data_IF_250913996092
#
_entry.id   IF_250913996092
#
_cell.length_a   1.000
_cell.length_b   1.000
_cell.length_c   1.000
_cell.angle_alpha   90.00
_cell.angle_beta   90.00
_cell.angle_gamma   90.00
#
_symmetry.space_group_name_H-M   'P 1'
#
loop_
_entity.id
_entity.type
_entity.pdbx_description
1 polymer ?
#
# COMPACT_ATOMS: atom_id res chain seq x y z
N UNK A 1 -3.05 -7.97 -27.31
CA UNK A 1 -3.41 -7.18 -26.02
C UNK A 1 -4.70 -7.28 -26.05
N UNK A 2 -5.74 -8.03 -24.86
CA UNK A 2 -7.12 -8.32 -24.68
C UNK A 2 -7.87 -7.23 -24.59
N UNK A 3 -9.17 -7.08 -25.57
CA UNK A 3 -9.95 -5.75 -25.96
C UNK A 3 -10.92 -5.93 -24.96
N UNK A 4 -11.19 -4.73 -24.05
CA UNK A 4 -12.32 -4.24 -23.00
C UNK A 4 -13.41 -5.25 -23.16
N UNK A 5 -13.83 -5.82 -24.09
CA UNK A 5 -14.88 -6.38 -24.08
C UNK A 5 -14.65 -7.84 -23.63
N UNK A 6 -13.33 -8.76 -23.79
CA UNK A 6 -12.80 -9.97 -23.62
C UNK A 6 -12.49 -9.76 -21.96
N UNK A 7 -12.27 -8.92 -21.37
CA UNK A 7 -11.41 -8.76 -20.13
C UNK A 7 -12.97 -8.65 -19.23
N UNK A 8 -13.75 -7.78 -19.24
CA UNK A 8 -14.99 -7.77 -19.12
C UNK A 8 -15.74 -9.54 -18.99
N UNK A 9 -15.91 -10.10 -20.25
CA UNK A 9 -16.57 -11.02 -20.64
C UNK A 9 -15.73 -11.83 -19.54
N UNK A 10 -14.51 -12.18 -19.15
CA UNK A 10 -13.88 -13.08 -18.27
C UNK A 10 -14.13 -12.42 -16.89
N UNK A 11 -13.89 -11.61 -16.39
CA UNK A 11 -14.65 -10.97 -14.78
C UNK A 11 -16.00 -11.13 -15.06
N UNK A 12 -17.05 -11.24 -15.80
CA UNK A 12 -18.35 -11.35 -15.62
C UNK A 12 -18.16 -13.22 -15.15
N UNK A 13 -17.30 -14.04 -15.81
CA UNK A 13 -17.45 -14.98 -15.69
C UNK A 13 -16.79 -15.98 -14.21
N UNK A 14 -15.76 -15.02 -13.98
CA UNK A 14 -15.31 -15.50 -12.71
C UNK A 14 -16.11 -15.35 -11.71
N UNK A 15 -16.86 -13.73 -12.05
CA UNK A 15 -18.17 -13.55 -10.72
C UNK A 15 -18.92 -14.44 -10.77
N UNK A 16 -19.37 -14.59 -11.74
CA UNK A 16 -20.61 -15.82 -12.30
C UNK A 16 -22.05 -14.72 -11.80
N UNK A 17 -22.04 -13.87 -13.06
CA UNK A 17 -22.87 -12.71 -12.72
C UNK A 17 -23.88 -13.08 -13.83
N UNK A 18 -25.02 -12.77 -13.67
CA UNK A 18 -26.28 -13.10 -14.20
C UNK A 18 -25.88 -11.75 -15.23
N UNK A 19 -26.85 -11.93 -16.29
CA UNK A 19 -27.35 -11.24 -17.84
C UNK A 19 -27.52 -9.48 -17.28
N UNK A 20 -28.41 -9.18 -16.46
CA UNK A 20 -28.62 -7.72 -16.29
C UNK A 20 -27.42 -7.04 -14.82
N UNK A 21 -26.90 -7.83 -14.40
CA UNK A 21 -25.13 -7.42 -13.86
C UNK A 21 -24.25 -7.66 -14.88
N UNK A 22 -24.25 -8.37 -15.61
CA UNK A 22 -23.35 -8.41 -16.77
C UNK A 22 -23.07 -6.99 -17.94
N UNK A 23 -24.54 -6.50 -18.05
CA UNK A 23 -24.72 -5.57 -18.93
C UNK A 23 -24.58 -4.31 -18.20
N UNK A 24 -24.32 -4.08 -17.09
CA UNK A 24 -23.86 -3.22 -15.80
C UNK A 24 -22.78 -2.91 -16.13
N UNK A 25 -22.08 -4.50 -16.21
CA UNK A 25 -20.80 -4.25 -15.94
C UNK A 25 -19.81 -3.60 -17.15
N UNK A 26 -20.56 -4.03 -18.17
CA UNK A 26 -20.06 -3.70 -19.05
C UNK A 26 -20.21 -2.02 -20.03
N UNK A 27 -21.36 -1.30 -19.39
CA UNK A 27 -21.08 0.11 -18.91
C UNK A 27 -20.14 0.69 -18.32
N UNK A 28 -19.42 0.28 -17.33
CA UNK A 28 -18.56 0.74 -16.77
C UNK A 28 -17.38 1.12 -17.57
N UNK A 29 -16.49 1.93 -16.87
CA UNK A 29 -14.91 2.23 -17.53
C UNK A 29 -13.99 1.08 -16.54
N UNK A 30 -12.48 0.67 -17.43
CA UNK A 30 -11.98 -0.27 -16.68
C UNK A 30 -11.46 -0.02 -15.23
N UNK A 31 -11.12 1.59 -14.96
CA UNK A 31 -10.43 1.98 -13.55
C UNK A 31 -11.77 1.91 -12.72
N UNK A 32 -13.35 2.40 -13.26
CA UNK A 32 -14.26 1.97 -12.29
C UNK A 32 -14.47 0.48 -11.50
N UNK A 33 -14.04 -0.79 -12.47
CA UNK A 33 -14.36 -1.84 -12.42
C UNK A 33 -12.86 -1.95 -11.51
N UNK A 34 -12.27 -1.43 -11.19
CA UNK A 34 -11.36 -1.55 -10.16
C UNK A 34 -11.84 -1.12 -8.76
N UNK A 35 -12.57 -0.31 -9.05
CA UNK A 35 -13.25 0.46 -7.31
C UNK A 35 -14.16 0.37 -6.96
N UNK A 36 -13.92 -0.35 -5.72
CA UNK A 36 -14.79 -1.56 -4.84
C UNK A 36 -16.36 -0.67 -4.74
N UNK A 37 -16.39 0.71 -4.43
CA UNK A 37 -17.32 1.49 -3.89
C UNK A 37 -18.31 1.55 -5.42
N UNK A 38 -17.48 1.87 -6.41
CA UNK A 38 -18.45 2.15 -7.70
C UNK A 38 -19.07 0.30 -7.75
N UNK A 39 -18.36 -0.44 -7.94
CA UNK A 39 -18.85 -1.63 -8.13
C UNK A 39 -19.97 -1.82 -6.97
N UNK A 40 -20.18 -1.83 -5.46
CA UNK A 40 -21.17 -1.72 -5.04
C UNK A 40 -22.55 -1.02 -5.09
N UNK A 41 -21.88 -0.07 -5.61
CA UNK A 41 -23.08 1.19 -5.65
C UNK A 41 -23.82 0.75 -7.09
N UNK A 42 -23.09 0.48 -8.20
CA UNK A 42 -23.76 0.19 -9.62
C UNK A 42 -24.09 -1.40 -10.00
N UNK A 43 -23.72 -2.19 -9.40
CA UNK A 43 -24.03 -3.34 -9.52
C UNK A 43 -23.90 -4.74 -8.28
N UNK A 44 -25.70 -4.90 -8.55
CA UNK A 44 -25.83 -5.80 -6.99
C UNK A 44 -25.21 -6.64 -6.80
N UNK A 45 -24.24 -6.72 -6.09
CA UNK A 45 -23.31 -8.32 -6.30
C UNK A 45 -24.43 -9.25 -5.09
N UNK A 46 -24.29 -10.45 -4.66
CA UNK A 46 -24.88 -11.42 -3.36
C UNK A 46 -23.49 -11.84 -3.04
N UNK A 47 -23.50 -12.41 -1.52
CA UNK A 47 -22.33 -12.08 -1.52
C UNK A 47 -21.14 -12.95 -1.53
N UNK A 48 -21.59 -14.49 -2.23
CA UNK A 48 -20.41 -15.34 -2.80
C UNK A 48 -19.75 -14.23 -4.44
N UNK A 49 -20.41 -12.92 -4.94
CA UNK A 49 -19.85 -12.43 -5.69
C UNK A 49 -19.11 -11.26 -5.23
N UNK A 50 -19.28 -10.93 -4.19
CA UNK A 50 -19.05 -10.02 -3.57
C UNK A 50 -17.18 -10.79 -2.97
N UNK A 51 -17.49 -11.83 -2.31
CA UNK A 51 -15.95 -12.44 -1.96
C UNK A 51 -14.94 -12.77 -3.40
N UNK A 52 -15.89 -12.96 -4.41
CA UNK A 52 -14.95 -13.44 -5.43
C UNK A 52 -14.47 -12.51 -5.81
N UNK A 53 -15.19 -11.18 -6.03
CA UNK A 53 -14.64 -9.79 -6.59
C UNK A 53 -13.48 -9.04 -5.48
N UNK A 54 -13.87 -9.39 -4.07
CA UNK A 54 -12.71 -8.88 -3.25
C UNK A 54 -11.52 -9.43 -3.55
N UNK A 55 -11.68 -10.91 -3.93
CA UNK A 55 -10.16 -11.81 -3.92
C UNK A 55 -9.83 -11.48 -5.24
N UNK A 56 -10.72 -10.98 -6.32
CA UNK A 56 -9.85 -10.61 -7.60
C UNK A 56 -9.21 -9.58 -7.41
N UNK A 57 -9.81 -8.68 -6.77
CA UNK A 57 -9.24 -7.06 -6.36
C UNK A 57 -8.01 -7.57 -5.91
N UNK A 58 -7.87 -7.93 -4.74
CA UNK A 58 -6.88 -8.43 -4.09
C UNK A 58 -5.38 -9.28 -4.24
N UNK A 59 -5.87 -9.97 -5.67
CA UNK A 59 -4.64 -10.54 -6.90
C UNK A 59 -4.45 -9.09 -7.15
N UNK A 60 -5.14 -8.77 -8.10
CA UNK A 60 -4.67 -7.77 -9.01
C UNK A 60 -3.88 -6.61 -8.28
N UNK A 61 -3.94 -6.11 -7.19
CA UNK A 61 -3.39 -5.16 -6.73
C UNK A 61 -1.92 -5.49 -6.30
N UNK A 62 -1.98 -6.92 -5.78
CA UNK A 62 -0.85 -7.62 -5.37
C UNK A 62 0.32 -7.93 -6.77
N UNK A 63 -0.47 -8.42 -7.70
CA UNK A 63 0.57 -8.30 -9.18
C UNK A 63 0.97 -6.99 -9.53
N UNK A 64 0.06 -5.77 -9.76
CA UNK A 64 0.12 -4.30 -10.23
C UNK A 64 1.35 -3.67 -8.79
N UNK A 65 0.99 -4.54 -7.78
CA UNK A 65 2.39 -4.35 -6.81
C UNK A 65 3.39 -4.92 -6.79
N UNK A 66 3.71 -6.13 -7.36
CA UNK A 66 4.78 -6.80 -8.23
C UNK A 66 5.39 -6.14 -9.30
N UNK A 67 4.48 -5.70 -10.64
CA UNK A 67 4.99 -5.34 -11.32
C UNK A 67 5.49 -3.47 -10.96
N UNK A 68 4.85 -2.94 -9.95
CA UNK A 68 5.39 -1.51 -9.97
C UNK A 68 6.85 -1.24 -8.87
N UNK A 69 7.11 -2.71 -8.05
CA UNK A 69 8.50 -3.11 -7.99
C UNK A 69 9.49 -3.81 -8.94
N UNK A 70 9.01 -3.84 -10.08
CA UNK A 70 9.79 -4.65 -11.01
C UNK A 70 10.42 -3.25 -11.75
N UNK A 71 9.55 -2.45 -11.72
CA UNK A 71 9.61 -1.03 -12.81
C UNK A 71 10.51 -0.22 -11.94
N UNK A 72 9.88 -0.16 -10.79
CA UNK A 72 10.43 1.10 -9.47
C UNK A 72 11.35 0.21 -8.37
N UNK A 73 12.83 0.07 -8.86
CA UNK A 73 13.65 -0.70 -8.20
C UNK A 73 14.27 -0.15 -7.69
N UNK A 74 14.29 0.90 -7.98
CA UNK A 74 15.02 2.72 -6.59
C UNK A 74 14.22 3.47 -6.21
N UNK A 75 14.35 3.82 -5.11
CA UNK A 75 13.08 4.64 -4.45
C UNK A 75 14.44 6.22 -4.18
N UNK A 76 13.82 7.31 -4.72
CA UNK A 76 14.45 8.58 -4.60
C UNK A 76 13.91 9.57 -3.90
N UNK A 77 12.23 9.22 -4.09
CA UNK A 77 11.61 10.41 -3.35
C UNK A 77 9.95 9.73 -2.68
N UNK A 78 9.34 10.52 -2.21
CA UNK A 78 8.16 9.97 -1.61
C UNK A 78 7.17 9.33 -2.66
N UNK A 79 6.99 10.02 -3.57
CA UNK A 79 6.18 9.85 -4.74
C UNK A 79 6.93 8.19 -5.48
N UNK A 80 7.48 7.80 -5.75
CA UNK A 80 7.90 6.41 -6.06
C UNK A 80 7.79 5.36 -4.81
N UNK A 81 7.70 6.13 -3.63
CA UNK A 81 6.69 4.85 -2.66
C UNK A 81 5.26 4.96 -2.73
N UNK A 82 4.86 5.76 -3.36
CA UNK A 82 3.42 6.36 -3.50
C UNK A 82 2.90 5.39 -4.79
N UNK A 83 4.16 5.49 -5.76
CA UNK A 83 3.51 5.12 -7.23
C UNK A 83 3.54 2.93 -6.61
N UNK A 84 4.28 2.59 -5.55
CA UNK A 84 4.72 1.17 -5.30
C UNK A 84 3.68 0.75 -4.45
N UNK A 85 2.92 1.94 -3.48
CA UNK A 85 2.01 1.32 -2.61
C UNK A 85 0.65 2.01 -2.84
N UNK A 86 0.47 3.13 -3.52
CA UNK A 86 -1.35 3.02 -3.50
C UNK A 86 -2.11 2.46 -4.25
N UNK A 87 -1.46 1.29 -5.10
CA UNK A 87 -2.25 0.05 -5.41
C UNK A 87 -3.08 -0.52 -4.67
N UNK A 88 -2.14 -1.25 -3.28
CA UNK A 88 -2.35 -1.54 -2.66
C UNK A 88 -3.04 -0.71 -1.01
N UNK A 89 -2.58 0.52 -0.81
CA UNK A 89 -3.14 0.85 0.56
C UNK A 89 -4.39 1.97 -0.06
N UNK A 90 -4.62 2.61 -1.34
CA UNK A 90 -5.97 3.49 -1.27
C UNK A 90 -7.56 2.18 -1.18
N UNK A 91 -7.57 1.06 -1.22
CA UNK A 91 -8.66 0.49 -0.81
C UNK A 91 -8.78 -0.03 0.72
N UNK A 92 -7.46 -0.07 1.41
CA UNK A 92 -7.85 -0.41 2.78
C UNK A 92 -8.71 0.68 3.66
N UNK A 93 -9.57 -0.53 4.34
CA UNK A 93 -10.67 0.43 5.49
C UNK A 93 -10.01 0.17 6.73
N UNK A 94 -8.72 -0.82 7.09
CA UNK A 94 -8.17 -0.57 8.28
C UNK A 94 -6.43 0.30 7.99
N UNK A 95 -6.08 0.72 9.21
CA UNK A 95 -4.86 1.28 9.08
C UNK A 95 -3.91 0.09 9.00
N UNK A 96 -3.23 0.20 8.29
CA UNK A 96 -2.08 -1.02 7.77
C UNK A 96 -0.64 -0.34 7.71
N UNK A 97 0.36 -1.07 8.11
CA UNK A 97 1.43 -0.34 8.10
C UNK A 97 2.64 -1.35 7.57
N UNK A 98 3.58 -0.70 6.77
CA UNK A 98 4.24 -1.57 5.31
C UNK A 98 5.46 -0.92 5.93
N UNK A 99 6.63 -2.13 6.28
CA UNK A 99 8.21 -1.61 6.01
C UNK A 99 8.64 -1.96 4.17
N UNK A 100 9.18 -0.93 3.80
CA UNK A 100 10.35 -1.41 2.62
C UNK A 100 11.47 -1.26 2.51
N UNK A 101 11.98 -2.62 2.23
CA UNK A 101 13.84 -2.92 2.63
C UNK A 101 14.35 -2.50 1.30
N UNK A 102 15.46 -1.88 1.74
CA UNK A 102 16.33 -0.82 0.59
C UNK A 102 18.01 -1.62 0.71
N UNK A 103 18.55 -1.79 -0.22
CA UNK A 103 20.16 -1.65 -0.14
C UNK A 103 21.20 -0.31 -0.02
N UNK A 104 21.78 -0.32 -0.34
CA UNK A 104 22.91 0.56 -0.39
C UNK A 104 22.53 2.06 -1.20
N UNK A 105 22.24 1.14 -2.87
CA UNK A 105 21.50 2.00 -3.94
C UNK A 105 20.62 2.29 -3.81
N UNK A 106 19.27 2.32 -3.15
CA UNK A 106 18.30 2.46 -2.19
C UNK A 106 17.25 1.55 -3.26
N UNK A 107 17.74 0.27 -3.79
CA UNK A 107 17.23 -0.77 -4.85
C UNK A 107 16.26 -1.49 -3.04
N UNK A 108 14.95 -1.50 -4.12
CA UNK A 108 14.00 -2.50 -3.13
C UNK A 108 14.49 -3.99 -3.05
N UNK A 109 14.69 -4.26 -1.79
CA UNK A 109 14.86 -5.79 -1.71
C UNK A 109 14.17 -6.68 -1.35
N UNK A 110 13.04 -5.92 -0.46
CA UNK A 110 12.19 -6.68 0.48
C UNK A 110 10.31 -5.59 0.78
N UNK A 111 8.96 -5.96 0.59
CA UNK A 111 8.47 -5.16 1.22
C UNK A 111 7.51 -5.87 2.15
N UNK A 112 7.06 -5.78 3.42
CA UNK A 112 6.65 -6.65 4.18
C UNK A 112 5.29 -5.54 5.22
N UNK A 113 4.39 -6.13 5.27
CA UNK A 113 2.88 -5.98 6.58
C UNK A 113 3.29 -6.10 7.59
N UNK A 114 3.54 -4.79 8.12
CA UNK A 114 4.19 -4.97 9.88
C UNK A 114 2.90 -4.85 10.72
N UNK A 115 2.02 -4.84 10.10
CA UNK A 115 0.71 -4.85 10.78
C UNK A 115 -0.49 -4.37 10.37
N UNK A 116 -1.47 -4.50 11.08
CA UNK A 116 -3.29 -4.23 10.49
C UNK A 116 -3.69 -3.57 11.88
N UNK A 117 -4.57 -2.89 12.10
CA UNK A 117 -5.51 -2.25 13.07
C UNK A 117 -5.92 -1.11 13.79
N UNK A 118 -4.97 -0.11 13.73
CA UNK A 118 -5.06 1.38 14.53
C UNK A 118 -3.58 1.42 15.47
N UNK A 119 -3.96 2.62 16.14
CA UNK A 119 -2.26 3.47 16.41
C UNK A 119 -1.54 2.49 17.49
N UNK A 120 -2.22 1.01 17.75
CA UNK A 120 -1.65 0.41 18.77
C UNK A 120 -0.64 -0.85 17.81
N UNK A 121 -0.48 -0.88 16.82
CA UNK A 121 0.42 -1.46 15.73
C UNK A 121 1.66 -0.94 15.51
N UNK A 122 1.93 -0.01 15.45
CA UNK A 122 3.02 1.07 15.71
C UNK A 122 3.78 0.72 16.85
N UNK A 123 3.07 0.84 18.01
CA UNK A 123 4.33 0.64 19.12
C UNK A 123 4.95 -0.68 19.54
N UNK A 124 4.10 -1.85 18.58
CA UNK A 124 4.93 -3.31 18.60
C UNK A 124 5.67 -3.20 17.63
N UNK A 125 6.25 -3.14 16.88
CA UNK A 125 6.80 -3.32 15.88
C UNK A 125 8.78 -2.92 15.72
N UNK A 126 9.00 -2.35 16.25
CA UNK A 126 10.38 -1.86 16.02
C UNK A 126 11.09 -3.40 15.94
N UNK A 127 11.39 -4.02 16.63
CA UNK A 127 11.92 -5.59 16.86
C UNK A 127 11.85 -6.04 15.25
N UNK A 128 10.32 -6.25 14.86
CA UNK A 128 9.53 -7.00 14.00
C UNK A 128 10.63 -6.36 12.74
N UNK A 129 10.62 -5.31 12.76
CA UNK A 129 11.47 -4.50 11.53
C UNK A 129 12.74 -4.32 11.36
N UNK A 130 13.56 -4.33 12.79
CA UNK A 130 14.98 -4.14 12.38
C UNK A 130 15.21 -5.86 12.28
N UNK A 131 14.67 -6.59 13.06
CA UNK A 131 14.81 -8.33 12.61
C UNK A 131 14.68 -8.55 11.17
N UNK A 132 13.69 -8.14 10.50
CA UNK A 132 13.91 -8.04 9.49
C UNK A 132 14.59 -7.64 8.24
N UNK A 133 15.07 -6.52 8.68
CA UNK A 133 15.81 -5.61 7.85
C UNK A 133 17.39 -6.56 7.98
N UNK A 134 17.81 -7.40 9.53
CA UNK A 134 19.26 -7.99 9.31
C UNK A 134 19.33 -8.66 8.64
N UNK A 135 18.15 -9.76 8.81
CA UNK A 135 17.81 -10.81 8.02
C UNK A 135 18.07 -10.84 6.30
N UNK A 136 17.54 -9.94 5.62
CA UNK A 136 17.75 -9.83 4.60
C UNK A 136 19.00 -9.00 4.31
N UNK A 137 19.83 -8.58 4.58
CA UNK A 137 21.14 -7.52 4.67
C UNK A 137 20.50 -6.14 4.03
N UNK A 138 19.37 -5.64 4.74
CA UNK A 138 19.10 -4.28 4.39
C UNK A 138 20.19 -3.21 4.92
N UNK A 139 20.27 -2.08 4.43
CA UNK A 139 21.37 -1.40 4.64
C UNK A 139 20.42 0.08 5.24
N UNK A 140 18.86 0.30 4.87
CA UNK A 140 17.98 1.18 4.79
C UNK A 140 16.51 0.60 4.80
N UNK A 141 15.56 1.39 5.44
CA UNK A 141 14.15 0.90 5.42
C UNK A 141 13.24 2.03 5.19
N UNK A 142 12.22 2.28 4.32
CA UNK A 142 11.32 3.05 4.60
C UNK A 142 9.99 2.51 5.46
N UNK A 143 9.15 3.11 6.52
CA UNK A 143 8.10 2.99 7.09
C UNK A 143 6.82 3.49 6.34
N UNK A 144 5.69 3.37 5.70
CA UNK A 144 4.84 4.05 5.42
C UNK A 144 3.26 3.40 5.79
N UNK A 145 2.60 3.80 6.11
CA UNK A 145 0.76 3.56 6.89
C UNK A 145 0.04 4.61 6.28
N UNK A 146 -1.37 3.89 6.28
CA UNK A 146 -2.64 4.49 5.51
C UNK A 146 -2.88 5.08 6.87
N UNK A 147 -4.22 6.28 6.36
CA UNK A 147 -5.06 6.74 6.99
C UNK A 147 -6.42 6.38 6.21
N UNK A 148 -7.18 5.83 6.51
CA UNK A 148 -8.44 5.69 6.13
C UNK A 148 -9.84 6.70 6.42
N UNK A 149 -8.78 7.57 7.18
CA UNK A 149 -10.01 8.72 7.84
C UNK A 149 -9.51 10.02 6.94
N UNK A 150 -8.74 10.22 5.70
CA UNK A 150 -8.29 10.86 5.09
C UNK A 150 -7.40 12.33 5.36
N UNK A 151 -6.81 12.42 6.60
CA UNK A 151 -5.84 12.82 7.41
C UNK A 151 -4.53 12.01 6.95
N UNK A 152 -3.62 13.06 6.95
CA UNK A 152 -1.94 13.35 6.17
C UNK A 152 -1.22 13.20 8.09
N UNK A 153 -1.47 13.59 9.02
CA UNK A 153 -1.10 14.48 10.00
C UNK A 153 -0.38 12.98 10.66
N UNK A 154 0.96 12.67 11.18
CA UNK A 154 1.61 11.93 12.16
C UNK A 154 0.87 11.89 13.46
N UNK A 155 0.16 10.65 14.01
CA UNK A 155 0.06 10.55 15.42
C UNK A 155 1.02 10.96 16.57
N UNK A 156 1.11 11.38 17.69
CA UNK A 156 1.92 11.03 18.51
C UNK A 156 2.47 9.89 18.89
N UNK A 157 1.60 8.60 18.69
CA UNK A 157 2.41 7.47 18.40
C UNK A 157 3.80 6.72 17.47
N UNK A 158 3.33 7.73 16.09
CA UNK A 158 3.83 7.39 14.93
C UNK A 158 5.18 8.48 14.98
N UNK A 159 4.94 9.54 15.45
CA UNK A 159 6.29 10.34 15.89
C UNK A 159 7.64 9.27 17.17
N UNK A 160 6.57 8.41 17.96
CA UNK A 160 7.50 7.98 18.97
C UNK A 160 7.71 6.87 18.42
N UNK A 161 7.46 6.10 17.59
CA UNK A 161 8.03 5.17 16.48
C UNK A 161 8.87 5.56 15.98
N UNK A 162 8.83 6.68 15.37
CA UNK A 162 9.70 7.46 14.00
C UNK A 162 11.09 7.42 14.69
N UNK A 163 11.27 8.34 15.79
CA UNK A 163 12.39 8.63 16.67
C UNK A 163 12.97 7.15 17.24
N UNK A 164 11.89 5.93 18.00
CA UNK A 164 12.43 4.87 17.92
C UNK A 164 13.39 4.25 17.33
N UNK A 165 12.50 3.63 15.92
CA UNK A 165 13.63 3.19 14.95
C UNK A 165 15.06 4.26 14.21
N UNK A 166 14.59 5.49 14.20
CA UNK A 166 15.87 6.12 13.92
C UNK A 166 16.82 6.11 14.77
N UNK A 167 16.67 5.69 16.32
CA UNK A 167 17.98 5.60 17.59
C UNK A 167 18.42 4.35 17.13
N UNK A 168 17.89 3.35 17.03
CA UNK A 168 17.98 1.69 16.91
C UNK A 168 18.36 1.39 15.60
N UNK A 169 18.43 2.12 14.50
CA UNK A 169 18.40 1.60 13.02
C UNK A 169 20.40 2.11 13.07
N UNK A 170 20.00 3.53 13.99
CA UNK A 170 21.43 4.09 13.81
C UNK A 170 22.43 3.28 14.32
N UNK A 171 22.21 2.99 15.68
CA UNK A 171 23.14 1.58 16.10
C UNK A 171 23.81 0.41 15.05
N UNK A 172 22.34 0.25 14.77
CA UNK A 172 22.62 -1.26 13.92
C UNK A 172 23.05 -0.97 12.73
N UNK A 173 23.16 0.14 11.91
CA UNK A 173 23.66 1.00 11.07
C UNK A 173 22.40 0.33 10.12
N UNK A 174 21.52 0.54 10.23
CA UNK A 174 20.02 0.31 9.29
C UNK A 174 19.56 1.39 9.13
N UNK A 175 19.57 2.28 8.11
CA UNK A 175 18.89 4.16 8.32
C UNK A 175 17.69 3.40 8.46
N UNK A 176 16.63 4.63 8.90
CA UNK A 176 15.38 4.77 8.79
C UNK A 176 15.49 5.90 7.67
N UNK A 177 14.71 5.68 6.43
CA UNK A 177 15.40 6.21 5.43
C UNK A 177 14.01 7.98 5.40
N UNK A 178 13.25 6.95 5.52
CA UNK A 178 11.89 7.81 5.52
C UNK A 178 10.47 7.07 6.52
N UNK A 179 9.14 7.87 6.67
CA UNK A 179 8.21 7.22 7.31
C UNK A 179 7.35 8.27 6.54
N UNK A 180 6.53 7.74 6.30
CA UNK A 180 5.47 8.20 5.32
C UNK A 180 4.22 7.63 5.77
N UNK A 181 2.80 8.68 5.57
CA UNK A 181 1.64 8.48 5.98
C UNK A 181 0.55 8.92 4.60
N UNK A 182 0.06 7.70 4.14
CA UNK A 182 -0.65 7.60 3.07
C UNK A 182 -2.22 7.78 3.11
N UNK A 183 -2.90 8.98 2.21
CA UNK A 183 -4.02 9.06 2.65
C UNK A 183 -4.70 9.75 1.22
N UNK A 184 -5.77 8.80 0.84
CA UNK A 184 -6.69 9.41 -0.19
C UNK A 184 -5.46 9.83 -1.93
N UNK A 185 -4.54 8.92 -1.94
CA UNK A 185 -3.82 9.41 -2.96
C UNK A 185 -2.61 10.49 -2.82
N UNK A 186 -2.55 11.01 -2.07
CA UNK A 186 -1.16 11.69 -1.24
C UNK A 186 -0.59 11.38 -0.67
N UNK A 187 0.51 11.56 -0.21
CA UNK A 187 1.44 10.90 0.91
C UNK A 187 2.47 12.41 1.82
N UNK A 188 2.40 11.97 3.01
CA UNK A 188 3.04 13.13 3.82
C UNK A 188 4.64 12.53 4.24
N UNK A 189 5.54 13.22 3.64
CA UNK A 189 6.89 12.90 4.38
C UNK A 189 7.55 13.08 5.75
N UNK A 190 7.75 12.27 6.42
CA UNK A 190 8.69 12.83 8.09
C UNK A 190 9.92 13.40 8.05
N UNK A 191 10.83 13.49 7.09
CA UNK A 191 12.03 13.17 6.76
C UNK A 191 12.16 14.74 5.98
N UNK A 192 10.71 15.16 5.14
CA UNK A 192 10.83 16.34 4.44
C UNK A 192 10.20 17.76 5.89
N UNK A 193 9.61 17.06 6.70
CA UNK A 193 9.61 18.03 7.67
C UNK A 193 10.48 18.16 8.75
N UNK A 194 11.28 17.29 8.55
CA UNK A 194 12.39 17.78 9.43
C UNK A 194 13.17 18.59 8.88
N UNK A 195 13.69 18.48 7.39
CA UNK A 195 13.91 19.27 7.04
C UNK A 195 13.52 21.03 7.07
N UNK A 196 12.64 21.25 7.00
CA UNK A 196 11.67 22.42 6.82
C UNK A 196 11.89 22.88 8.55
N UNK A 197 11.75 22.00 9.31
CA UNK A 197 11.64 22.60 10.72
C UNK A 197 13.33 23.29 11.57
N UNK A 198 13.91 21.93 10.70
CA UNK A 198 15.63 23.05 11.14
C UNK A 198 16.00 23.84 9.92
N UNK A 199 15.44 24.94 9.75
CA UNK A 199 15.58 26.03 8.69
C UNK A 199 14.84 26.86 9.22
#
# INVERSE_FOLDING_TARGET
MKSKKEVFSNLSDLLQLNNSQRNKLQKLKLHEVLNTKIISDKIELNQNQEDLYNNFILVHRNLEGLYSIEELRTIYTPEDVLKILSPYMSSLKVEEMVAIYLNDKREVLDIKIIGKGGPQIVTSSPNIILREALNIGATGFILAHNHPGGNTEFSEPDMKVTELLETIGNYLKITLVDHLVYSENTVRSYAEEEIIQKL
#
